data_IF_818520252666
#
_entry.id   IF_818520252666
#
_cell.length_a   1.000
_cell.length_b   1.000
_cell.length_c   1.000
_cell.angle_alpha   90.00
_cell.angle_beta   90.00
_cell.angle_gamma   90.00
#
_symmetry.space_group_name_H-M   'P 1'
#
loop_
_entity.id
_entity.type
_entity.pdbx_description
1 polymer ?
#
# COMPACT_ATOMS: atom_id res chain seq x y z
N UNK A 1 -7.36 1.24 -9.75
CA UNK A 1 -6.42 1.43 -8.78
C UNK A 1 -6.62 0.16 -8.29
N UNK A 2 -7.33 -1.20 -8.23
CA UNK A 2 -7.77 -2.21 -7.47
C UNK A 2 -6.69 -3.03 -6.66
N UNK A 3 -5.41 -3.29 -7.18
CA UNK A 3 -4.13 -4.10 -6.83
C UNK A 3 -3.26 -3.61 -6.19
N UNK A 4 -3.87 -3.00 -4.61
CA UNK A 4 -2.73 -2.22 -3.80
C UNK A 4 -3.18 -2.21 -2.61
N UNK A 5 -2.59 -2.86 -1.62
CA UNK A 5 -1.90 -3.75 -1.49
C UNK A 5 -2.42 -4.83 -0.89
N UNK A 6 -3.16 -5.19 -1.59
CA UNK A 6 -4.06 -6.69 -0.82
C UNK A 6 -3.30 -7.76 -0.35
N UNK A 7 -1.88 -8.22 -0.65
CA UNK A 7 -1.22 -9.02 -0.19
C UNK A 7 -1.08 -9.27 1.54
N UNK A 8 -0.79 -7.72 1.55
CA UNK A 8 -0.69 -7.78 3.72
C UNK A 8 -1.82 -7.98 4.18
N UNK A 9 -3.00 -7.62 3.99
CA UNK A 9 -4.76 -8.22 4.65
C UNK A 9 -4.17 -9.96 4.86
N UNK A 10 -3.39 -10.59 4.13
CA UNK A 10 -3.28 -12.12 4.16
C UNK A 10 -2.68 -12.41 5.28
N UNK A 11 -1.44 -11.40 5.05
CA UNK A 11 -0.56 -11.21 6.64
C UNK A 11 -1.09 -11.24 7.37
N UNK A 12 -1.75 -10.50 7.72
CA UNK A 12 -2.99 -9.56 9.04
C UNK A 12 -3.26 -10.67 9.36
N UNK A 13 -4.33 -11.48 8.48
CA UNK A 13 -5.42 -12.21 8.63
C UNK A 13 -4.71 -13.42 9.38
N UNK A 14 -3.15 -13.89 8.88
CA UNK A 14 -2.69 -14.74 9.23
C UNK A 14 -2.11 -14.86 10.47
N UNK A 15 -1.38 -13.24 10.70
CA UNK A 15 0.09 -12.98 11.59
C UNK A 15 -1.32 -12.85 12.95
N UNK A 16 -2.40 -12.15 13.21
CA UNK A 16 -3.18 -12.23 14.26
C UNK A 16 -4.48 -12.79 13.91
N UNK A 17 -4.09 -14.29 13.79
CA UNK A 17 -5.21 -15.13 14.34
C UNK A 17 -7.03 -14.53 13.73
N UNK A 18 -6.78 -13.89 12.34
CA UNK A 18 -8.31 -13.25 11.78
C UNK A 18 -8.80 -12.39 12.84
N UNK A 19 -8.17 -11.73 13.32
CA UNK A 19 -8.17 -10.16 14.50
C UNK A 19 -9.08 -9.80 13.19
N UNK A 20 -10.06 -9.30 13.61
CA UNK A 20 -11.07 -8.53 13.05
C UNK A 20 -10.65 -6.89 13.12
N UNK A 21 -9.97 -6.07 14.08
CA UNK A 21 -9.58 -5.26 15.06
C UNK A 21 -8.19 -4.61 13.99
N UNK A 22 -7.25 -6.07 13.80
CA UNK A 22 -6.47 -5.74 13.08
C UNK A 22 -6.65 -5.70 11.36
N UNK A 23 -7.18 -6.31 11.14
CA UNK A 23 -7.73 -5.79 9.92
C UNK A 23 -8.11 -4.52 9.41
N UNK A 24 -8.99 -3.84 10.68
CA UNK A 24 -9.89 -2.82 9.89
C UNK A 24 -8.89 -1.64 10.34
N UNK A 25 -7.96 -1.67 11.07
CA UNK A 25 -6.59 -0.68 11.19
C UNK A 25 -5.70 -0.98 9.99
N UNK A 26 -5.03 -1.77 9.46
CA UNK A 26 -5.03 -2.05 8.23
C UNK A 26 -5.27 -1.05 7.35
N UNK A 27 -7.02 -1.82 6.98
CA UNK A 27 -8.33 -1.18 6.40
C UNK A 27 -8.05 0.46 6.35
N UNK A 28 -7.66 0.82 7.21
CA UNK A 28 -7.89 2.12 7.45
C UNK A 28 -6.28 3.27 6.77
N UNK A 29 -5.29 2.72 7.76
CA UNK A 29 -4.11 3.21 7.22
C UNK A 29 -3.94 2.88 5.21
N UNK A 30 -4.09 1.67 5.41
CA UNK A 30 -4.17 1.39 3.23
C UNK A 30 -4.81 2.30 2.49
N UNK A 31 -5.87 2.40 2.55
CA UNK A 31 -7.15 3.30 2.28
C UNK A 31 -6.73 4.87 2.24
N UNK A 32 -6.44 4.77 3.12
CA UNK A 32 -5.31 6.61 2.84
C UNK A 32 -4.49 7.08 2.31
N UNK A 33 -3.92 5.88 2.67
CA UNK A 33 -2.48 5.70 1.41
C UNK A 33 -2.88 5.46 -0.28
N UNK A 34 -4.32 4.51 -0.52
CA UNK A 34 -4.26 4.61 -1.96
C UNK A 34 -5.17 6.15 -1.90
N UNK A 35 -6.10 6.61 -1.08
CA UNK A 35 -6.47 7.93 -1.83
C UNK A 35 -5.52 8.90 -1.70
N UNK A 36 -4.47 9.07 -0.65
CA UNK A 36 -3.02 9.68 -1.42
C UNK A 36 -2.45 9.99 -2.55
N UNK A 37 -2.02 8.35 -3.13
CA UNK A 37 -1.38 8.04 -4.16
C UNK A 37 -2.74 8.32 -5.48
N UNK A 38 -3.77 8.18 -4.87
CA UNK A 38 -4.95 8.91 -6.40
C UNK A 38 -5.08 10.17 -6.82
N UNK A 39 -5.04 11.06 -5.73
CA UNK A 39 -4.53 12.51 -5.65
C UNK A 39 -3.85 12.57 -5.96
N UNK A 40 -2.68 12.12 -5.96
CA UNK A 40 -1.06 12.42 -6.83
C UNK A 40 -1.09 12.14 -8.21
N UNK A 41 -1.64 11.23 -8.73
CA UNK A 41 -1.60 10.81 -9.97
C UNK A 41 -2.95 11.22 -11.00
N UNK A 42 -4.37 11.69 -10.39
CA UNK A 42 -5.36 11.26 -11.31
C UNK A 42 -5.65 13.27 -10.95
N UNK A 43 -6.30 14.15 -12.17
CA UNK A 43 -6.34 15.36 -12.28
C UNK A 43 -7.97 15.16 -11.26
N UNK A 44 -8.88 13.86 -11.47
CA UNK A 44 -9.94 14.20 -10.71
C UNK A 44 -10.35 12.75 -10.65
N UNK A 45 -9.69 12.75 -9.32
CA UNK A 45 -9.73 11.38 -8.41
C UNK A 45 -11.31 10.90 -8.02
N UNK A 46 -11.70 10.01 -7.96
CA UNK A 46 -12.64 9.62 -8.07
C UNK A 46 -12.63 9.25 -6.79
N UNK A 47 -13.96 9.53 -6.20
CA UNK A 47 -14.03 9.56 -4.49
C UNK A 47 -14.14 7.94 -4.25
N UNK A 48 -13.38 7.36 -3.24
CA UNK A 48 -13.27 5.96 -2.74
C UNK A 48 -14.69 6.28 -1.84
N UNK A 49 -15.78 6.01 -2.71
CA UNK A 49 -17.18 6.08 -1.51
C UNK A 49 -18.15 5.22 -2.66
N UNK A 50 -19.18 3.99 -1.98
CA UNK A 50 -20.15 3.20 -2.42
C UNK A 50 -19.78 2.18 -3.00
N UNK A 51 -20.30 1.91 -4.65
CA UNK A 51 -19.31 0.53 -4.98
C UNK A 51 -18.22 0.69 -4.98
N UNK A 52 -16.74 1.66 -4.89
CA UNK A 52 -15.50 1.32 -5.41
C UNK A 52 -14.92 1.12 -3.69
N UNK A 53 -15.41 1.62 -2.70
CA UNK A 53 -15.04 1.15 -1.33
C UNK A 53 -15.81 -0.43 -1.08
N UNK A 54 -16.74 -0.63 -1.53
CA UNK A 54 -17.05 -1.70 -1.57
C UNK A 54 -16.07 -3.03 -2.25
N UNK A 55 -15.93 -2.38 -3.30
CA UNK A 55 -14.95 -3.57 -4.39
C UNK A 55 -13.54 -3.64 -3.43
N UNK A 56 -12.88 -2.19 -3.14
CA UNK A 56 -11.75 -1.99 -2.26
C UNK A 56 -11.78 -3.14 -1.64
N UNK A 57 -13.18 -3.25 -0.42
CA UNK A 57 -13.02 -4.06 0.88
C UNK A 57 -13.13 -5.34 0.27
N UNK A 58 -14.13 -5.96 -0.86
CA UNK A 58 -13.76 -7.22 -0.90
C UNK A 58 -12.38 -7.64 -1.27
N UNK A 59 -11.89 -6.87 -2.40
CA UNK A 59 -10.39 -7.35 -3.13
C UNK A 59 -9.01 -7.44 -1.78
N UNK A 60 -9.43 -6.38 -1.07
CA UNK A 60 -8.69 -6.50 0.13
C UNK A 60 -8.70 -7.92 1.07
N UNK A 61 -10.11 -7.70 0.93
CA UNK A 61 -10.36 -9.77 2.14
C UNK A 61 -10.01 -10.18 1.65
N UNK A 62 -10.23 -10.37 0.13
CA UNK A 62 -10.53 -12.01 -0.81
C UNK A 62 -9.07 -11.71 -2.04
N UNK A 63 -8.91 -12.85 -2.97
CA UNK A 63 -8.27 -13.48 -4.16
C UNK A 63 -6.83 -13.79 -3.88
N UNK A 64 -5.87 -13.34 -4.70
CA UNK A 64 -4.57 -14.20 -5.05
C UNK A 64 -4.08 -13.53 -3.94
N UNK A 65 -4.40 -11.68 -4.08
CA UNK A 65 -2.86 -11.02 -3.35
C UNK A 65 -3.20 -12.18 -2.06
N UNK A 66 -4.34 -11.62 -1.50
CA UNK A 66 -4.28 -11.86 0.21
C UNK A 66 -4.07 -13.49 0.11
N UNK A 67 -4.74 -14.51 -0.43
CA UNK A 67 -4.08 -15.77 -0.83
C UNK A 67 -2.29 -15.95 -0.62
N UNK A 68 -1.96 -15.36 -1.50
CA UNK A 68 -0.22 -15.15 -0.90
C UNK A 68 0.45 -14.67 -0.05
N UNK A 69 0.07 -13.58 0.61
CA UNK A 69 0.28 -13.27 2.10
C UNK A 69 -0.52 -14.24 3.01
N UNK A 70 -1.77 -14.37 2.55
CA UNK A 70 -1.41 -15.70 3.74
C UNK A 70 -0.30 -17.06 4.06
N UNK A 71 -0.22 -17.04 2.76
CA UNK A 71 0.27 -18.74 2.45
C UNK A 71 1.75 -17.83 2.96
N UNK A 72 2.42 -17.34 2.93
CA UNK A 72 4.19 -16.54 3.17
C UNK A 72 3.67 -16.54 4.78
N UNK A 73 3.15 -15.89 5.60
CA UNK A 73 2.65 -15.66 7.06
C UNK A 73 2.78 -17.02 7.70
N UNK A 74 1.58 -18.07 7.13
CA UNK A 74 1.48 -19.64 7.31
C UNK A 74 3.11 -20.26 7.41
N UNK A 75 3.82 -19.98 6.33
CA UNK A 75 5.30 -20.31 5.86
C UNK A 75 4.45 -21.74 4.76
N UNK A 76 3.84 -21.73 4.22
CA UNK A 76 3.62 -22.48 3.11
C UNK A 76 3.95 -21.85 1.69
N UNK A 77 4.30 -21.00 1.42
CA UNK A 77 5.38 -19.92 0.46
C UNK A 77 6.95 -19.33 1.16
N UNK A 78 7.53 -18.96 0.65
CA UNK A 78 8.82 -18.37 0.50
C UNK A 78 8.87 -17.24 -0.36
N UNK A 79 9.32 -16.33 0.01
CA UNK A 79 9.72 -15.22 -1.03
C UNK A 79 10.77 -15.54 -2.06
N UNK A 80 11.56 -16.17 -1.56
CA UNK A 80 12.29 -17.08 -2.85
C UNK A 80 11.31 -17.70 -4.03
N UNK A 81 10.45 -17.86 -3.59
CA UNK A 81 9.50 -18.64 -5.00
C UNK A 81 9.03 -17.28 -5.71
N UNK A 82 9.16 -16.52 -5.71
CA UNK A 82 8.64 -14.93 -6.51
C UNK A 82 7.64 -15.00 -6.34
N UNK A 83 7.47 -14.29 -7.37
CA UNK A 83 5.51 -13.81 -7.93
C UNK A 83 4.66 -14.42 -8.22
N UNK A 84 5.65 -15.25 -9.16
CA UNK A 84 4.85 -16.45 -10.01
C UNK A 84 4.44 -17.32 -9.39
N UNK A 85 3.34 -18.04 -9.06
CA UNK A 85 2.99 -19.52 -8.56
C UNK A 85 2.09 -20.06 -9.67
N UNK A 86 2.91 -20.89 -9.73
CA UNK A 86 2.53 -21.95 -10.30
C UNK A 86 0.94 -22.57 -10.08
N UNK A 87 -0.06 -22.40 -10.86
CA UNK A 87 -1.32 -22.75 -11.35
C UNK A 87 -2.30 -21.52 -10.14
N UNK A 88 -1.68 -20.65 -9.92
CA UNK A 88 -2.30 -19.39 -9.24
C UNK A 88 -1.65 -17.86 -10.20
N UNK A 89 -0.98 -17.80 -10.77
CA UNK A 89 0.01 -17.04 -11.92
C UNK A 89 0.78 -16.03 -11.27
N UNK A 90 0.78 -14.73 -12.01
CA UNK A 90 1.62 -13.87 -11.22
C UNK A 90 0.38 -12.89 -9.82
N UNK A 91 1.26 -13.02 -8.68
CA UNK A 91 0.50 -11.94 -7.82
C UNK A 91 0.72 -10.49 -7.79
N UNK A 92 0.42 -10.04 -8.86
CA UNK A 92 0.21 -8.49 -9.04
C UNK A 92 0.12 -7.81 -8.13
N UNK A 93 -0.25 -7.61 -7.13
CA UNK A 93 0.33 -6.79 -5.37
C UNK A 93 1.51 -6.87 -4.72
N UNK A 94 2.34 -7.99 -5.45
CA UNK A 94 4.07 -7.77 -5.14
C UNK A 94 4.81 -6.96 -6.42
N UNK A 95 4.20 -6.97 -7.55
CA UNK A 95 4.98 -5.93 -8.61
C UNK A 95 4.34 -4.51 -8.17
N UNK A 96 2.39 -4.49 -7.93
CA UNK A 96 2.56 -3.28 -7.36
C UNK A 96 3.32 -2.32 -6.69
N UNK A 97 3.41 -3.42 -5.19
CA UNK A 97 4.42 -2.55 -4.31
C UNK A 97 5.54 -2.11 -4.69
N UNK A 98 6.24 -2.70 -5.28
CA UNK A 98 7.09 -1.89 -6.11
C UNK A 98 7.42 -1.10 -7.22
N UNK A 99 6.18 -0.91 -7.73
CA UNK A 99 6.42 0.30 -8.39
C UNK A 99 5.68 1.34 -8.52
N UNK A 100 4.67 1.28 -6.95
CA UNK A 100 4.34 2.65 -6.33
C UNK A 100 5.49 2.96 -5.73
N UNK A 101 6.14 2.15 -4.86
CA UNK A 101 7.31 2.88 -3.87
C UNK A 101 8.41 3.35 -4.75
N UNK A 102 8.64 3.10 -6.05
CA UNK A 102 9.95 3.14 -6.87
C UNK A 102 9.41 4.19 -7.70
N UNK A 103 8.25 4.88 -7.42
CA UNK A 103 7.33 6.00 -8.15
C UNK A 103 7.45 6.83 -7.74
N UNK A 104 7.04 6.97 -6.50
CA UNK A 104 6.64 7.70 -5.59
C UNK A 104 8.07 8.66 -4.80
N UNK A 105 9.33 7.32 -5.15
CA UNK A 105 10.55 7.76 -4.36
C UNK A 105 11.23 8.68 -5.71
N UNK A 106 10.50 8.64 -6.62
CA UNK A 106 11.47 9.95 -7.98
C UNK A 106 11.95 11.31 -6.62
N UNK A 107 12.93 11.74 -7.22
CA UNK A 107 13.77 12.73 -6.95
C UNK A 107 13.03 14.25 -7.81
N UNK A 108 11.98 13.79 -8.39
CA UNK A 108 11.22 14.97 -9.35
C UNK A 108 9.61 15.25 -9.04
N UNK A 109 10.17 14.49 -7.72
CA UNK A 109 8.98 14.81 -6.91
C UNK A 109 9.21 14.43 -5.64
N UNK A 110 8.15 16.08 -4.89
CA UNK A 110 8.52 16.56 -3.32
C UNK A 110 6.76 16.60 -3.34
N UNK A 111 6.19 16.43 -2.34
CA UNK A 111 5.09 17.02 -1.22
C UNK A 111 5.73 18.16 -0.19
N UNK A 112 4.64 18.95 -0.01
CA UNK A 112 5.30 19.79 0.70
C UNK A 112 4.62 19.21 2.60
N UNK A 113 5.77 18.82 3.25
CA UNK A 113 5.16 18.16 4.78
C UNK A 113 4.72 19.59 5.62
N UNK A 114 3.51 18.98 6.07
CA UNK A 114 2.44 20.18 6.74
C UNK A 114 3.10 20.71 8.15
N UNK A 115 4.07 19.75 9.05
CA UNK A 115 4.61 20.13 10.19
C UNK A 115 5.73 21.28 9.70
N UNK A 116 6.91 20.10 8.95
CA UNK A 116 8.20 20.42 9.02
C UNK A 116 8.26 21.67 7.73
N UNK A 117 7.11 21.50 7.58
CA UNK A 117 7.46 22.92 6.16
C UNK A 117 8.50 23.10 5.03
N UNK A 118 9.29 21.48 4.74
CA UNK A 118 10.16 20.88 3.99
C UNK A 118 9.47 20.16 2.59
N UNK A 119 10.03 20.16 1.56
CA UNK A 119 9.94 19.11 0.06
C UNK A 119 10.39 17.61 1.05
N UNK A 120 9.59 16.57 0.77
CA UNK A 120 9.66 15.70 1.18
C UNK A 120 9.46 14.67 -0.07
N UNK A 121 9.55 13.27 -0.50
CA UNK A 121 8.93 12.52 -0.99
C UNK A 121 7.71 12.10 -0.79
N UNK A 122 6.81 11.28 -1.65
CA UNK A 122 5.77 10.97 -1.53
C UNK A 122 5.48 10.03 -0.93
N UNK A 123 6.83 9.01 -1.09
CA UNK A 123 6.33 8.04 -0.26
C UNK A 123 6.44 7.74 0.98
N UNK A 124 7.01 8.95 1.50
CA UNK A 124 7.05 9.31 3.08
C UNK A 124 5.26 9.61 4.02
N UNK A 125 4.54 9.67 2.81
CA UNK A 125 3.41 9.48 3.11
C UNK A 125 2.71 8.16 3.29
N UNK A 126 3.39 7.33 2.77
CA UNK A 126 3.01 5.48 2.67
C UNK A 126 3.79 4.91 3.34
N UNK A 127 3.70 4.82 4.50
CA UNK A 127 4.26 3.81 5.20
C UNK A 127 4.32 2.88 5.23
N UNK A 128 2.92 1.97 5.36
CA UNK A 128 2.54 0.85 4.88
C UNK A 128 3.72 0.17 3.70
N UNK A 129 3.18 1.14 2.50
CA UNK A 129 3.76 0.51 1.34
C UNK A 129 5.48 0.64 1.35
N UNK A 130 6.10 1.49 2.63
CA UNK A 130 7.52 1.07 2.47
C UNK A 130 7.91 0.09 3.44
N UNK A 131 6.86 -0.49 4.55
CA UNK A 131 7.21 -1.58 4.95
C UNK A 131 7.17 -2.59 4.08
N UNK A 132 6.46 -2.80 3.13
CA UNK A 132 5.94 -4.10 1.82
C UNK A 132 6.87 -3.74 1.19
N UNK A 133 7.84 -3.11 1.06
CA UNK A 133 8.61 -2.65 -0.33
C UNK A 133 9.99 -3.24 0.82
N UNK A 134 10.05 -2.96 1.60
CA UNK A 134 11.48 -3.61 2.75
C UNK A 134 11.09 -5.13 3.25
N UNK A 135 9.47 -5.59 3.11
CA UNK A 135 9.44 -6.98 3.11
C UNK A 135 9.48 -7.96 2.09
N UNK A 136 8.86 -6.91 1.21
CA UNK A 136 8.45 -8.28 -0.06
C UNK A 136 9.75 -7.91 -1.06
N UNK A 137 10.62 -6.87 -0.96
CA UNK A 137 11.02 -6.74 -2.39
C UNK A 137 12.67 -6.61 -1.65
N UNK A 138 12.98 -5.67 -1.13
CA UNK A 138 14.48 -5.77 0.01
C UNK A 138 14.64 -6.83 1.02
N UNK A 139 13.83 -7.63 1.46
CA UNK A 139 13.88 -8.62 2.34
C UNK A 139 14.37 -8.23 3.83
N UNK A 140 14.48 -7.04 3.58
CA UNK A 140 15.28 -6.08 4.74
C UNK A 140 14.89 -6.80 6.32
N UNK A 141 13.39 -6.97 6.40
CA UNK A 141 12.62 -7.33 7.48
C UNK A 141 11.54 -8.13 7.32
N UNK A 142 11.71 -9.07 8.46
CA UNK A 142 10.62 -10.40 8.22
C UNK A 142 9.12 -9.80 8.15
N UNK A 143 8.10 -10.78 7.63
CA UNK A 143 6.82 -10.18 7.91
C UNK A 143 6.23 -9.93 8.73
N UNK A 144 6.74 -10.17 9.97
CA UNK A 144 6.01 -9.98 11.17
C UNK A 144 5.96 -8.35 11.01
N UNK A 145 7.57 -7.34 10.82
CA UNK A 145 7.64 -6.27 10.79
C UNK A 145 6.29 -5.61 10.24
N UNK A 146 5.41 -6.15 9.09
CA UNK A 146 4.29 -5.40 8.85
C UNK A 146 3.23 -5.28 10.04
N UNK A 147 3.29 -5.85 11.25
CA UNK A 147 2.20 -5.71 12.27
C UNK A 147 2.77 -4.35 13.21
N UNK A 148 4.40 -4.14 13.35
CA UNK A 148 5.03 -3.18 13.74
C UNK A 148 4.57 -1.71 13.25
N UNK A 149 5.07 -1.52 12.13
CA UNK A 149 4.51 -0.42 11.19
C UNK A 149 2.17 -0.35 11.56
N UNK A 150 2.08 -1.56 11.87
CA UNK A 150 0.42 -1.18 12.11
C UNK A 150 0.10 -0.85 13.27
N UNK A 151 1.11 -0.68 14.23
CA UNK A 151 1.22 0.06 15.49
C UNK A 151 1.82 0.98 15.70
N UNK A 152 2.25 1.69 14.82
CA UNK A 152 3.35 2.61 15.13
C UNK A 152 2.35 4.14 15.18
N UNK A 153 2.41 4.52 16.52
CA UNK A 153 1.45 5.41 16.69
C UNK A 153 2.26 6.75 16.40
N UNK A 154 3.28 6.71 15.61
CA UNK A 154 3.69 8.27 15.09
C UNK A 154 3.48 8.22 13.46
N UNK A 155 2.52 7.75 13.26
CA UNK A 155 1.96 7.02 11.80
C UNK A 155 1.18 8.31 11.48
N UNK A 156 1.13 8.90 10.44
CA UNK A 156 0.05 10.23 10.18
C UNK A 156 -1.33 8.82 10.26
N UNK A 157 -2.12 10.13 11.02
CA UNK A 157 -3.49 9.93 11.05
C UNK A 157 -4.00 9.63 10.25
N UNK A 158 -4.60 8.58 9.60
CA UNK A 158 -5.59 8.36 7.98
C UNK A 158 -6.18 9.90 7.69
N UNK A 159 -6.91 10.58 8.79
CA UNK A 159 -7.50 11.72 8.04
C UNK A 159 -6.79 12.74 7.80
N UNK A 160 -5.62 12.77 8.42
CA UNK A 160 -4.35 13.35 8.24
C UNK A 160 -4.25 13.50 6.53
N UNK A 161 -3.59 12.32 6.48
CA UNK A 161 -3.60 12.07 5.13
C UNK A 161 -4.62 12.45 3.90
N UNK A 162 -5.67 12.17 4.11
CA UNK A 162 -6.68 12.35 3.16
C UNK A 162 -6.98 14.23 3.27
N UNK A 163 -6.59 15.37 4.67
CA UNK A 163 -6.65 16.25 4.16
C UNK A 163 -5.49 16.90 3.11
N UNK A 164 -4.21 16.10 3.05
CA UNK A 164 -2.72 16.47 2.62
C UNK A 164 -3.39 16.13 1.40
N UNK A 165 -4.04 15.35 1.12
CA UNK A 165 -4.19 14.59 -1.00
C UNK A 165 -5.31 15.47 -0.87
N UNK A 166 -6.26 16.13 -0.10
CA UNK A 166 -7.66 16.73 -1.00
C UNK A 166 -6.86 18.53 -1.16
N UNK A 167 -6.12 18.96 -0.50
CA UNK A 167 -6.11 20.91 -0.06
C UNK A 167 -4.32 20.85 -0.89
N UNK A 168 -3.76 20.06 -1.58
CA UNK A 168 -2.81 20.46 -2.36
C UNK A 168 -3.15 19.37 -3.81
N UNK A 169 -2.87 20.70 -4.43
CA UNK A 169 -3.14 20.07 -6.07
C UNK A 169 -1.99 19.80 -6.76
N UNK A 170 -1.83 17.89 -6.57
CA UNK A 170 -0.83 17.34 -6.43
C UNK A 170 -0.71 16.36 -7.88
N UNK A 171 -1.55 16.80 -8.77
CA UNK A 171 -1.92 16.07 -9.94
C UNK A 171 -0.40 16.20 -11.31
N UNK A 172 0.37 15.16 -11.14
CA UNK A 172 1.34 15.11 -12.07
C UNK A 172 1.22 14.11 -12.56
N UNK A 173 0.65 13.99 -14.08
CA UNK A 173 0.66 13.00 -15.17
C UNK A 173 2.02 12.23 -16.04
N UNK A 174 2.89 13.53 -16.07
CA UNK A 174 3.93 13.05 -16.49
C UNK A 174 5.05 11.98 -15.67
N UNK A 175 4.17 10.99 -14.29
CA UNK A 175 5.14 10.14 -13.99
C UNK A 175 4.34 8.63 -14.42
N UNK A 176 3.66 8.97 -15.48
CA UNK A 176 2.94 8.24 -16.16
C UNK A 176 3.38 7.60 -17.63
N UNK A 177 4.40 8.92 -17.74
CA UNK A 177 4.79 9.26 -19.62
C UNK A 177 6.08 8.62 -19.37
N UNK A 178 6.57 7.86 -18.94
CA UNK A 178 7.63 6.91 -19.02
C UNK A 178 7.70 6.51 -20.01
N UNK A 179 8.24 6.73 -21.77
CA UNK A 179 8.86 5.79 -22.38
C UNK A 179 9.64 5.01 -22.17
N UNK A 180 9.53 3.36 -22.82
CA UNK A 180 10.95 2.53 -22.62
C UNK A 180 12.03 3.13 -23.04
#
# INVERSE_FOLDING_TARGET
>A
MSYFPCVVVGMVAALTNESATSKSVYFALCTSEMIFITHLLAEEPEKLAGPLLADTYVTLLKGRNAWYGQQLAKGGLSLEMGDSIKGKGMIQGVSAVKGFYELLSQSSLSVQHPEENKPVAPVEFCPILKMLYKVLITREFPLQAILDALRDETMYDPKDRIEIAQTHVFYRPSLLSHRP
#
